data_IF_840491361908
#
_entry.id   IF_840491361908
#
_cell.length_a   1.000
_cell.length_b   1.000
_cell.length_c   1.000
_cell.angle_alpha   90.00
_cell.angle_beta   90.00
_cell.angle_gamma   90.00
#
_symmetry.space_group_name_H-M   'P 1'
#
loop_
_entity.id
_entity.type
_entity.pdbx_description
1 polymer ?
#
# COMPACT_ATOMS: atom_id res chain seq x y z
N UNK A 1 11.07 20.08 -5.55
CA UNK A 1 10.60 19.34 -4.63
C UNK A 1 9.82 17.94 -4.95
N UNK A 2 10.27 17.00 -4.04
CA UNK A 2 9.74 15.73 -4.17
C UNK A 2 7.84 15.93 -3.91
N UNK A 3 7.41 15.49 -5.52
CA UNK A 3 5.51 15.30 -5.14
C UNK A 3 5.97 13.97 -4.80
N UNK A 4 5.43 14.17 -3.50
CA UNK A 4 4.71 12.58 -2.68
C UNK A 4 3.06 12.80 -3.28
N UNK A 5 2.63 11.76 -4.08
CA UNK A 5 1.43 11.08 -4.73
C UNK A 5 1.30 10.06 -3.46
N UNK A 6 -0.01 10.07 -2.64
CA UNK A 6 -0.75 9.32 -2.40
C UNK A 6 -1.93 8.82 -3.44
N UNK A 7 -1.78 7.52 -3.63
CA UNK A 7 -2.95 6.88 -4.52
C UNK A 7 -3.91 6.03 -3.71
N UNK A 8 -5.66 6.50 -3.88
CA UNK A 8 -6.37 5.70 -2.93
C UNK A 8 -7.35 4.88 -3.86
N UNK A 9 -7.63 3.44 -3.97
CA UNK A 9 -8.13 3.05 -4.70
C UNK A 9 -9.45 3.27 -3.83
N UNK A 10 -10.62 3.25 -4.83
CA UNK A 10 -12.31 3.89 -4.39
C UNK A 10 -13.31 3.16 -5.36
N UNK A 11 -14.02 2.06 -4.68
CA UNK A 11 -15.42 1.68 -5.16
C UNK A 11 -16.46 2.32 -4.50
N UNK A 12 -17.59 2.70 -5.54
CA UNK A 12 -19.11 2.62 -5.29
C UNK A 12 -19.74 1.76 -5.83
N UNK A 13 -20.47 0.97 -5.04
CA UNK A 13 -21.63 0.09 -4.94
C UNK A 13 -22.73 1.02 -6.01
N UNK A 14 -23.45 0.51 -7.34
CA UNK A 14 -24.00 1.01 -8.33
C UNK A 14 -25.21 1.58 -7.43
N UNK A 15 -25.73 0.74 -6.33
CA UNK A 15 -26.90 0.81 -5.59
C UNK A 15 -26.89 1.49 -4.14
N UNK A 16 -25.86 2.30 -4.23
CA UNK A 16 -25.34 3.03 -2.94
C UNK A 16 -26.04 4.28 -3.13
N UNK A 17 -25.97 4.74 -1.83
CA UNK A 17 -26.60 6.42 -1.70
C UNK A 17 -25.46 7.38 -2.08
N UNK A 18 -25.85 7.89 -3.39
CA UNK A 18 -24.46 8.82 -3.80
C UNK A 18 -24.54 10.27 -3.36
N UNK A 19 -25.62 10.58 -2.67
CA UNK A 19 -25.51 11.74 -1.17
C UNK A 19 -24.25 11.40 -0.74
N UNK A 20 -24.74 10.21 -0.25
CA UNK A 20 -23.84 10.23 0.87
C UNK A 20 -22.39 9.47 0.67
N UNK A 21 -21.97 9.35 0.07
CA UNK A 21 -20.73 8.83 -1.12
C UNK A 21 -19.97 10.28 -1.40
N UNK A 22 -20.56 11.37 -2.08
CA UNK A 22 -20.44 12.38 -1.79
C UNK A 22 -19.70 13.27 -0.43
N UNK A 23 -20.41 13.38 0.00
CA UNK A 23 -20.16 14.29 1.56
C UNK A 23 -19.17 13.00 1.90
N UNK A 24 -18.86 11.67 2.14
CA UNK A 24 -17.84 10.84 2.87
C UNK A 24 -16.64 10.97 1.42
N UNK A 25 -16.44 11.44 0.32
CA UNK A 25 -15.55 11.85 -0.10
C UNK A 25 -14.61 13.26 -0.05
N UNK A 26 -15.76 13.88 0.23
CA UNK A 26 -15.18 15.29 0.42
C UNK A 26 -15.05 15.15 1.95
N UNK A 27 -15.50 14.55 2.93
CA UNK A 27 -14.87 14.25 4.49
C UNK A 27 -13.41 14.09 4.78
N UNK A 28 -13.55 13.01 3.60
CA UNK A 28 -12.03 12.57 2.99
C UNK A 28 -11.05 12.81 2.22
N UNK A 29 -11.34 13.89 1.55
CA UNK A 29 -10.32 14.63 0.67
C UNK A 29 -10.04 16.07 1.67
N UNK A 30 -11.04 16.48 2.09
CA UNK A 30 -10.94 17.61 3.18
C UNK A 30 -9.31 17.53 4.20
N UNK A 31 -9.68 15.80 4.59
CA UNK A 31 -8.08 15.44 5.31
C UNK A 31 -7.04 14.80 4.78
N UNK A 32 -7.02 14.88 3.61
CA UNK A 32 -5.97 14.59 2.61
C UNK A 32 -5.48 16.00 2.14
N UNK A 33 -6.16 17.20 1.93
CA UNK A 33 -5.91 18.30 0.65
C UNK A 33 -4.76 18.73 1.87
N UNK A 34 -3.76 18.62 1.34
CA UNK A 34 -2.24 19.52 1.46
C UNK A 34 -1.44 19.55 0.55
N UNK A 35 -0.84 21.34 0.73
CA UNK A 35 -0.12 21.61 -0.66
C UNK A 35 1.16 20.89 -0.86
N UNK A 36 1.74 19.84 -0.02
CA UNK A 36 2.63 19.19 0.04
C UNK A 36 2.42 17.94 -0.78
N UNK A 37 1.56 17.69 -1.00
CA UNK A 37 1.37 16.33 -1.84
C UNK A 37 -0.09 16.48 -2.93
N UNK A 38 0.17 15.24 -4.06
CA UNK A 38 -0.41 15.10 -4.92
C UNK A 38 -1.28 14.19 -4.69
N UNK A 39 -2.74 14.17 -4.71
CA UNK A 39 -3.78 13.37 -4.25
C UNK A 39 -3.92 12.70 -5.74
N UNK A 40 -4.05 11.61 -5.71
CA UNK A 40 -4.24 10.96 -7.37
C UNK A 40 -5.92 10.02 -6.47
N UNK A 41 -6.68 9.87 -6.90
CA UNK A 41 -7.80 8.78 -7.33
C UNK A 41 -8.39 8.09 -8.15
N UNK A 42 -8.34 7.21 -7.99
CA UNK A 42 -8.60 5.58 -8.61
C UNK A 42 -9.91 4.89 -8.36
N UNK A 43 -10.51 4.19 -9.24
CA UNK A 43 -11.30 3.26 -9.42
C UNK A 43 -12.74 3.64 -9.66
N UNK A 44 -13.38 2.61 -9.60
CA UNK A 44 -15.07 3.02 -9.87
C UNK A 44 -15.81 3.59 -8.90
N UNK A 45 -16.45 5.26 -9.77
CA UNK A 45 -17.31 5.63 -9.06
C UNK A 45 -18.89 5.25 -9.65
N UNK A 46 -19.22 3.92 -10.43
CA UNK A 46 -20.48 3.94 -11.02
C UNK A 46 -21.24 5.61 -11.35
N UNK A 47 -20.53 6.03 -12.09
CA UNK A 47 -20.84 7.40 -13.02
C UNK A 47 -19.92 7.22 -14.28
N UNK A 48 -20.96 7.44 -15.35
CA UNK A 48 -20.72 7.08 -17.06
C UNK A 48 -20.05 8.73 -16.77
N UNK A 49 -19.01 8.76 -17.76
CA UNK A 49 -18.21 9.88 -17.43
C UNK A 49 -18.10 9.99 -19.38
N UNK A 50 -18.63 9.24 -20.07
CA UNK A 50 -19.13 9.88 -20.85
C UNK A 50 -19.91 10.39 -22.10
N UNK A 51 -20.84 10.44 -20.62
CA UNK A 51 -22.23 11.31 -20.86
C UNK A 51 -22.44 12.43 -19.72
N UNK A 52 -22.58 13.38 -20.09
CA UNK A 52 -23.35 14.51 -19.58
C UNK A 52 -24.50 13.74 -18.20
N UNK A 53 -24.41 14.14 -17.16
CA UNK A 53 -25.48 13.52 -16.35
C UNK A 53 -25.42 14.42 -15.02
N UNK A 54 -26.43 14.78 -14.18
CA UNK A 54 -26.57 15.83 -12.89
C UNK A 54 -25.44 14.75 -11.95
N UNK A 55 -24.93 13.54 -11.79
CA UNK A 55 -24.20 12.74 -11.18
C UNK A 55 -23.15 13.06 -11.04
N UNK A 56 -22.87 13.44 -12.57
CA UNK A 56 -21.22 13.85 -13.16
C UNK A 56 -21.14 15.24 -12.68
N UNK A 57 -21.65 15.61 -12.89
CA UNK A 57 -21.71 17.07 -12.51
C UNK A 57 -21.63 17.24 -10.91
N UNK A 58 -22.24 16.98 -10.15
CA UNK A 58 -22.39 16.81 -8.54
C UNK A 58 -21.11 16.24 -7.81
N UNK A 59 -20.48 15.13 -8.91
CA UNK A 59 -19.64 14.71 -8.64
C UNK A 59 -17.84 15.48 -8.73
N UNK A 60 -17.92 16.19 -9.98
CA UNK A 60 -17.18 16.71 -10.75
C UNK A 60 -17.10 18.10 -9.57
N UNK A 61 -18.44 19.14 -9.17
CA UNK A 61 -18.29 19.87 -8.15
C UNK A 61 -17.42 19.63 -6.94
N UNK A 62 -17.64 18.39 -6.64
CA UNK A 62 -16.81 18.11 -5.15
C UNK A 62 -15.43 17.90 -5.53
N UNK A 63 -14.98 16.92 -6.15
CA UNK A 63 -13.66 17.16 -7.20
C UNK A 63 -12.93 18.66 -7.54
N UNK A 64 -13.66 19.31 -8.11
CA UNK A 64 -12.99 20.13 -8.52
C UNK A 64 -12.47 21.52 -7.41
N UNK A 65 -13.50 21.02 -6.48
CA UNK A 65 -12.95 22.07 -4.70
C UNK A 65 -11.58 22.03 -4.89
N UNK A 66 -11.55 20.71 -4.92
CA UNK A 66 -9.89 20.29 -4.69
C UNK A 66 -8.94 20.21 -5.59
N UNK A 67 -9.07 20.92 -6.81
CA UNK A 67 -8.37 20.82 -7.93
C UNK A 67 -7.80 19.62 -8.63
N UNK A 68 -8.87 18.64 -8.49
CA UNK A 68 -9.34 17.38 -9.27
C UNK A 68 -9.96 17.21 -10.12
N UNK A 69 -9.60 16.24 -11.39
CA UNK A 69 -10.31 15.90 -12.64
C UNK A 69 -10.28 15.17 -12.99
N UNK A 70 -11.41 14.45 -13.57
CA UNK A 70 -11.60 12.99 -14.50
C UNK A 70 -10.92 13.14 -15.78
N UNK A 71 -10.41 12.00 -15.60
CA UNK A 71 -9.32 12.29 -17.02
C UNK A 71 -9.64 11.14 -18.49
N UNK A 72 -10.13 9.73 -17.81
CA UNK A 72 -10.91 8.94 -18.41
C UNK A 72 -11.96 9.49 -19.34
N UNK A 73 -11.67 10.02 -20.33
CA UNK A 73 -12.74 10.04 -21.83
C UNK A 73 -12.92 8.73 -22.69
N UNK A 74 -12.48 7.66 -22.30
CA UNK A 74 -12.48 6.04 -23.00
C UNK A 74 -13.58 5.16 -22.24
N UNK A 75 -14.31 4.00 -23.12
CA UNK A 75 -14.90 3.39 -22.50
C UNK A 75 -13.78 2.37 -21.10
N UNK A 76 -14.24 1.74 -20.13
CA UNK A 76 -13.87 1.62 -19.08
C UNK A 76 -14.38 0.05 -18.96
N UNK A 77 -15.78 0.32 -19.36
CA UNK A 77 -16.70 -0.79 -19.25
C UNK A 77 -17.37 -1.55 -20.72
N UNK A 78 -17.44 -2.53 -20.98
CA UNK A 78 -18.04 -3.38 -21.96
C UNK A 78 -19.53 -4.07 -21.55
N UNK A 79 -20.59 -3.57 -21.81
CA UNK A 79 -21.68 -4.77 -21.78
C UNK A 79 -22.21 -4.74 -23.36
N UNK A 80 -22.83 -5.62 -23.14
CA UNK A 80 -23.79 -6.36 -24.64
C UNK A 80 -24.09 -5.20 -25.84
N UNK A 81 -24.62 -4.25 -25.15
CA UNK A 81 -24.91 -3.12 -26.22
C UNK A 81 -24.93 -1.57 -25.20
N UNK A 82 -23.79 -1.90 -24.54
CA UNK A 82 -23.53 -0.34 -24.07
C UNK A 82 -22.07 -0.34 -23.47
N UNK A 83 -21.43 0.53 -23.82
CA UNK A 83 -19.88 0.69 -23.62
C UNK A 83 -20.16 2.53 -22.46
N UNK A 84 -19.18 2.08 -21.14
CA UNK A 84 -19.46 3.15 -20.20
C UNK A 84 -18.24 3.10 -19.62
N UNK A 85 -17.97 4.83 -19.27
CA UNK A 85 -16.19 5.20 -18.22
C UNK A 85 -17.13 5.41 -16.74
N UNK A 86 -16.90 4.19 -16.25
CA UNK A 86 -17.18 4.40 -15.05
C UNK A 86 -16.46 4.08 -13.96
N UNK A 87 -15.05 3.79 -14.36
CA UNK A 87 -14.15 3.50 -13.66
C UNK A 87 -13.19 5.19 -14.22
N UNK A 88 -12.60 5.66 -13.34
CA UNK A 88 -11.62 6.86 -13.77
C UNK A 88 -10.50 6.75 -12.81
N UNK A 89 -9.56 8.11 -13.60
CA UNK A 89 -8.51 8.91 -12.82
C UNK A 89 -8.88 9.76 -12.26
N UNK A 90 -8.68 10.53 -11.27
CA UNK A 90 -9.03 12.16 -11.05
C UNK A 90 -7.76 12.94 -10.39
N UNK A 91 -6.93 13.79 -10.94
CA UNK A 91 -5.89 14.29 -10.44
C UNK A 91 -5.95 15.69 -10.61
N UNK A 92 -4.85 16.10 -10.01
CA UNK A 92 -5.10 17.78 -10.27
C UNK A 92 -3.34 17.77 -11.69
N UNK A 93 -4.00 18.10 -12.92
CA UNK A 93 -3.41 18.29 -13.96
C UNK A 93 -2.22 19.64 -13.96
N UNK A 94 -2.56 20.66 -12.97
CA UNK A 94 -1.85 21.99 -12.75
C UNK A 94 -0.77 21.61 -12.25
N UNK A 95 -0.84 20.55 -11.25
CA UNK A 95 0.38 20.15 -10.52
C UNK A 95 1.63 19.13 -10.75
N UNK A 96 0.50 18.19 -11.43
CA UNK A 96 1.25 16.42 -11.82
C UNK A 96 1.95 16.58 -13.33
N UNK A 97 1.19 18.06 -14.16
CA UNK A 97 1.77 18.14 -15.46
C UNK A 97 1.52 17.41 -16.66
N UNK A 98 2.58 16.95 -17.18
CA UNK A 98 2.57 15.70 -18.53
C UNK A 98 1.71 14.66 -17.98
N UNK A 99 1.24 13.54 -18.15
CA UNK A 99 0.34 12.75 -17.92
C UNK A 99 0.64 11.85 -19.53
N UNK A 100 0.03 10.54 -19.30
CA UNK A 100 -0.01 9.74 -20.68
C UNK A 100 -1.23 8.71 -19.89
N UNK A 101 -2.36 8.21 -20.51
CA UNK A 101 -3.49 7.57 -20.40
C UNK A 101 -4.06 5.94 -21.33
N UNK A 102 -3.61 5.16 -20.88
CA UNK A 102 -3.79 4.20 -21.78
C UNK A 102 -5.09 3.14 -21.52
N UNK A 103 -6.06 2.72 -22.13
CA UNK A 103 -7.27 1.45 -21.74
C UNK A 103 -6.01 0.43 -21.76
N UNK A 104 -6.44 -0.24 -21.32
CA UNK A 104 -5.72 -2.30 -21.49
C UNK A 104 -6.90 -2.97 -21.20
N UNK A 105 -7.09 -3.45 -22.38
CA UNK A 105 -7.74 -4.84 -22.58
C UNK A 105 -7.22 -5.86 -21.77
N UNK A 106 -8.38 -6.38 -20.52
CA UNK A 106 -7.11 -7.71 -19.98
C UNK A 106 -7.91 -8.85 -20.35
N UNK A 107 -9.33 -8.24 -20.86
CA UNK A 107 -9.86 -9.70 -21.04
C UNK A 107 -10.61 -10.53 -19.76
N UNK A 108 -10.73 -10.26 -18.43
CA UNK A 108 -10.43 -10.46 -17.12
C UNK A 108 -11.93 -10.46 -16.98
N UNK A 109 -12.71 -9.05 -16.98
CA UNK A 109 -13.71 -9.11 -16.22
C UNK A 109 -14.30 -8.22 -18.06
N UNK A 110 -16.09 -7.49 -17.61
CA UNK A 110 -16.45 -6.67 -18.46
C UNK A 110 -15.79 -5.22 -18.29
N UNK A 111 -15.05 -4.81 -17.47
CA UNK A 111 -14.05 -3.77 -16.87
C UNK A 111 -13.05 -4.13 -17.54
N UNK A 112 -12.38 -3.09 -18.36
CA UNK A 112 -10.69 -3.42 -19.00
C UNK A 112 -9.93 -2.41 -17.72
N UNK A 113 -8.70 -2.70 -17.66
CA UNK A 113 -8.00 -1.64 -16.71
C UNK A 113 -7.64 -0.29 -17.50
N UNK A 114 -6.89 0.31 -16.66
CA UNK A 114 -6.51 2.02 -17.18
C UNK A 114 -4.89 1.92 -16.83
N UNK A 115 -4.51 2.35 -17.47
CA UNK A 115 -2.80 2.67 -17.15
C UNK A 115 -2.36 4.31 -17.20
N UNK A 116 -2.50 4.64 -16.22
CA UNK A 116 -1.69 5.92 -15.85
C UNK A 116 -0.70 6.25 -15.77
N UNK A 117 0.34 6.80 -16.58
CA UNK A 117 1.92 7.16 -16.93
C UNK A 117 1.83 8.69 -16.35
N UNK A 118 2.49 8.72 -14.74
CA UNK A 118 2.98 10.22 -14.69
C UNK A 118 4.34 10.55 -14.99
N UNK A 119 4.76 11.31 -15.91
CA UNK A 119 5.90 11.66 -16.28
C UNK A 119 6.57 12.71 -14.90
N UNK A 120 7.45 12.12 -14.32
CA UNK A 120 7.90 12.63 -12.86
C UNK A 120 9.57 12.97 -13.76
N UNK A 121 10.08 14.19 -14.15
CA UNK A 121 11.03 14.73 -14.39
C UNK A 121 12.34 14.52 -13.47
N UNK A 122 12.57 13.81 -12.34
CA UNK A 122 13.14 13.00 -11.64
C UNK A 122 13.29 11.94 -10.99
N UNK A 123 13.88 10.58 -11.30
CA UNK A 123 14.29 9.67 -10.82
C UNK A 123 14.88 10.41 -9.12
N UNK A 124 13.58 9.57 -7.95
CA UNK A 124 13.72 9.59 -6.93
C UNK A 124 15.30 8.35 -6.68
N UNK A 125 16.34 8.83 -6.58
CA UNK A 125 17.63 7.68 -5.35
C UNK A 125 16.84 6.76 -4.74
N UNK A 126 16.70 5.77 -4.83
CA UNK A 126 15.75 4.37 -4.20
C UNK A 126 16.70 4.78 -2.76
N UNK A 127 15.92 5.32 -2.16
CA UNK A 127 16.23 5.12 -0.31
C UNK A 127 15.96 3.82 -0.12
N UNK A 128 17.15 3.22 0.12
CA UNK A 128 17.39 2.13 1.05
C UNK A 128 17.74 2.48 2.33
N UNK A 129 15.62 2.39 2.89
CA UNK A 129 16.07 2.36 4.51
C UNK A 129 17.04 0.85 4.92
N UNK A 130 17.99 1.16 5.83
CA UNK A 130 18.22 0.46 6.67
C UNK A 130 17.69 0.04 7.93
N UNK A 131 17.56 -0.80 8.52
CA UNK A 131 16.68 -1.12 10.10
C UNK A 131 17.69 -2.28 10.66
N UNK A 132 18.14 -2.26 11.94
CA UNK A 132 18.39 -3.13 12.75
C UNK A 132 17.46 -4.10 13.29
N UNK A 133 17.54 -5.46 13.08
CA UNK A 133 17.14 -6.55 13.64
C UNK A 133 17.95 -7.44 14.29
N UNK A 134 17.13 -8.52 15.38
CA UNK A 134 17.87 -9.21 16.08
C UNK A 134 18.02 -10.20 14.52
N UNK A 135 19.51 -11.33 14.64
CA UNK A 135 19.23 -12.30 13.83
C UNK A 135 18.91 -13.68 14.56
N UNK A 136 17.74 -14.09 14.29
CA UNK A 136 17.02 -15.14 15.59
C UNK A 136 16.74 -16.33 13.68
N UNK A 137 17.27 -17.15 14.14
CA UNK A 137 16.99 -18.65 13.03
C UNK A 137 17.49 -19.90 14.13
N UNK A 138 16.86 -20.93 13.22
CA UNK A 138 16.74 -22.14 14.38
C UNK A 138 18.58 -22.41 15.20
N UNK A 139 19.81 -22.00 14.36
CA UNK A 139 20.92 -21.93 14.97
C UNK A 139 21.29 -21.44 15.92
N UNK A 140 20.89 -19.81 15.63
CA UNK A 140 21.16 -19.43 17.17
C UNK A 140 20.27 -19.57 17.90
N UNK A 141 18.89 -20.14 17.97
CA UNK A 141 18.14 -20.46 18.86
C UNK A 141 18.51 -21.90 19.45
N UNK A 142 19.19 -23.05 18.99
CA UNK A 142 19.65 -23.63 19.28
C UNK A 142 21.00 -23.51 20.58
N UNK A 143 21.86 -22.80 19.40
CA UNK A 143 23.09 -21.92 20.17
C UNK A 143 22.58 -21.53 21.71
N UNK A 144 21.31 -20.04 21.95
CA UNK A 144 20.73 -19.75 22.90
C UNK A 144 20.46 -20.60 24.15
N UNK A 145 19.57 -22.25 23.96
CA UNK A 145 19.31 -22.86 24.07
C UNK A 145 20.23 -23.90 25.27
N UNK A 146 20.98 -24.20 24.07
CA UNK A 146 22.44 -24.35 24.96
C UNK A 146 23.30 -23.97 25.60
N UNK A 147 23.47 -22.69 25.92
CA UNK A 147 23.74 -21.62 26.45
C UNK A 147 23.48 -21.71 28.39
N UNK A 148 21.92 -21.72 27.84
CA UNK A 148 20.87 -21.61 28.96
C UNK A 148 21.30 -22.83 29.54
N UNK A 149 21.14 -23.85 28.86
CA UNK A 149 21.20 -25.24 29.80
C UNK A 149 23.02 -25.39 30.04
N UNK A 150 23.97 -24.65 29.90
CA UNK A 150 24.99 -24.37 30.51
C UNK A 150 24.79 -23.62 31.80
N UNK A 151 24.23 -22.53 32.16
CA UNK A 151 24.64 -21.69 32.68
C UNK A 151 23.91 -22.26 34.55
N UNK A 152 25.52 -21.83 35.10
CA UNK A 152 24.79 -22.52 36.52
C UNK A 152 24.59 -20.71 37.33
N UNK A 153 22.62 -21.29 37.32
CA UNK A 153 22.14 -20.70 38.17
C UNK A 153 22.18 -19.85 39.65
N UNK A 154 23.11 -20.83 40.21
CA UNK A 154 23.31 -20.50 41.77
C UNK A 154 23.40 -19.07 42.39
N UNK A 155 23.89 -18.49 41.40
CA UNK A 155 24.93 -16.98 42.00
C UNK A 155 23.49 -15.75 42.07
N UNK A 156 21.75 -16.20 41.09
CA UNK A 156 20.53 -15.94 41.30
C UNK A 156 20.01 -16.01 42.54
N UNK A 157 20.59 -17.19 42.94
CA UNK A 157 20.05 -17.47 44.56
C UNK A 157 20.71 -16.69 45.77
N UNK A 158 21.74 -16.13 45.82
CA UNK A 158 22.32 -15.58 46.74
C UNK A 158 22.11 -13.96 46.98
N UNK A 159 20.94 -13.32 46.19
CA UNK A 159 20.03 -12.40 46.50
C UNK A 159 19.39 -12.59 48.09
N UNK A 160 19.03 -11.00 48.41
CA UNK A 160 18.93 -10.77 49.78
C UNK A 160 17.05 -10.68 49.74
N UNK A 161 16.45 -10.41 48.70
CA UNK A 161 15.43 -9.97 48.33
C UNK A 161 14.86 -10.31 46.80
N UNK A 162 13.65 -10.54 46.65
CA UNK A 162 12.97 -11.10 45.22
C UNK A 162 13.23 -10.59 44.55
N UNK A 163 13.46 -8.95 43.93
CA UNK A 163 13.63 -8.25 43.37
C UNK A 163 15.23 -8.32 42.89
N UNK A 164 16.07 -8.60 43.95
CA UNK A 164 17.47 -8.93 43.52
C UNK A 164 17.96 -10.14 43.05
N UNK A 165 17.28 -11.14 43.34
CA UNK A 165 17.35 -12.53 42.68
C UNK A 165 16.49 -12.25 41.39
N UNK A 166 15.35 -11.53 41.06
CA UNK A 166 14.98 -11.28 40.48
C UNK A 166 15.85 -10.66 38.96
N UNK A 167 16.55 -9.59 39.23
CA UNK A 167 17.29 -8.64 38.59
C UNK A 167 18.54 -9.48 37.75
N UNK A 168 19.31 -10.35 39.03
CA UNK A 168 20.19 -11.27 39.21
C UNK A 168 20.16 -11.95 37.30
N UNK A 169 18.92 -12.88 37.92
CA UNK A 169 18.27 -13.59 36.58
C UNK A 169 18.01 -12.76 35.22
N UNK A 170 17.44 -11.62 35.28
CA UNK A 170 16.65 -11.30 34.40
C UNK A 170 18.47 -10.65 33.38
N UNK A 171 19.47 -10.32 34.47
CA UNK A 171 20.32 -9.86 33.86
C UNK A 171 21.58 -11.08 32.92
N UNK A 172 21.85 -11.91 33.43
CA UNK A 172 22.33 -12.98 33.46
C UNK A 172 21.46 -13.83 32.12
N UNK A 173 20.10 -13.42 32.35
CA UNK A 173 19.56 -14.27 30.77
C UNK A 173 19.72 -13.08 29.93
N UNK A 174 19.89 -11.89 30.01
CA UNK A 174 19.30 -11.00 28.90
C UNK A 174 21.34 -11.04 28.26
N UNK A 175 21.78 -11.08 29.35
CA UNK A 175 23.50 -11.40 28.66
C UNK A 175 23.62 -12.58 28.05
N UNK A 176 23.13 -13.69 28.32
CA UNK A 176 23.24 -14.55 26.79
C UNK A 176 22.61 -14.37 26.01
N UNK A 177 21.23 -14.08 25.82
CA UNK A 177 20.38 -13.52 25.23
C UNK A 177 20.87 -12.00 24.06
N UNK A 178 21.49 -11.64 24.48
CA UNK A 178 22.33 -10.37 23.98
C UNK A 178 23.24 -10.81 22.34
N UNK A 179 24.06 -11.85 23.42
CA UNK A 179 25.12 -12.40 23.10
C UNK A 179 24.98 -13.38 21.69
N UNK A 180 23.66 -14.25 21.87
CA UNK A 180 23.11 -15.32 21.16
C UNK A 180 22.37 -14.70 19.84
N UNK A 181 22.18 -13.71 19.73
CA UNK A 181 20.82 -12.91 19.22
C UNK A 181 21.34 -11.46 19.12
N UNK A 182 22.67 -10.80 17.79
CA UNK A 182 23.30 -10.31 17.67
C UNK A 182 22.25 -8.85 16.82
N UNK A 183 22.33 -7.71 17.05
CA UNK A 183 21.70 -7.05 15.99
C UNK A 183 22.37 -6.91 14.56
N UNK A 184 22.12 -6.88 14.03
CA UNK A 184 22.15 -7.04 11.83
C UNK A 184 21.85 -5.67 11.71
N UNK A 185 22.32 -5.21 10.85
CA UNK A 185 21.87 -4.05 9.41
C UNK A 185 21.68 -4.83 8.59
N UNK A 186 20.34 -4.33 8.32
CA UNK A 186 19.26 -4.79 6.80
C UNK A 186 19.40 -3.89 6.40
N UNK A 187 19.29 -4.05 4.85
CA UNK A 187 19.04 -3.06 3.90
C UNK A 187 17.72 -3.30 3.70
N UNK A 188 16.70 -3.02 3.98
CA UNK A 188 15.58 -3.40 3.09
C UNK A 188 15.15 -2.88 1.67
N UNK A 189 15.79 -4.06 0.65
CA UNK A 189 15.14 -3.69 -0.71
C UNK A 189 13.62 -4.12 -0.65
N UNK A 190 13.18 -2.70 -0.64
CA UNK A 190 11.64 -2.27 -1.11
C UNK A 190 11.62 -3.57 -2.21
N UNK A 191 10.77 -4.66 -2.18
CA UNK A 191 10.44 -5.29 -3.38
C UNK A 191 9.40 -4.05 -4.29
N UNK A 192 9.70 -4.41 -5.10
CA UNK A 192 9.00 -3.41 -6.17
C UNK A 192 7.54 -3.49 -6.57
N UNK A 193 6.93 -4.84 -5.84
CA UNK A 193 5.83 -5.31 -6.10
C UNK A 193 5.54 -5.99 -5.02
N UNK A 194 5.37 -5.18 -3.59
CA UNK A 194 4.40 -5.66 -2.49
C UNK A 194 3.04 -5.99 -2.96
N UNK A 195 2.37 -5.55 -3.42
CA UNK A 195 0.62 -5.75 -3.91
C UNK A 195 0.89 -7.64 -4.20
N UNK A 196 1.87 -8.05 -5.08
CA UNK A 196 2.27 -9.17 -5.38
C UNK A 196 2.27 -10.10 -3.97
N UNK A 197 1.10 -10.92 -3.94
CA UNK A 197 1.13 -12.13 -2.99
C UNK A 197 1.10 -13.12 -3.67
N UNK A 198 1.75 -14.58 -2.97
CA UNK A 198 2.28 -15.96 -3.53
C UNK A 198 0.70 -16.24 -3.63
N UNK A 199 -0.45 -15.95 -3.84
CA UNK A 199 -1.82 -16.01 -3.97
C UNK A 199 -1.62 -15.86 -5.49
N UNK A 200 -1.69 -14.17 -6.06
CA UNK A 200 -1.41 -13.35 -7.11
C UNK A 200 -0.16 -14.71 -7.74
N UNK A 201 0.67 -14.69 -7.66
CA UNK A 201 1.98 -15.40 -8.42
C UNK A 201 1.29 -16.71 -8.51
N UNK A 202 0.35 -17.38 -8.06
CA UNK A 202 0.17 -19.08 -8.13
C UNK A 202 -1.31 -18.65 -9.41
N UNK A 203 -2.27 -18.18 -9.05
CA UNK A 203 -3.33 -17.71 -9.89
C UNK A 203 -2.79 -17.22 -11.06
N UNK A 204 -1.53 -16.16 -11.48
CA UNK A 204 -0.85 -16.20 -12.65
C UNK A 204 -0.62 -17.56 -13.26
N UNK A 205 0.21 -18.13 -12.69
CA UNK A 205 0.60 -19.73 -13.41
C UNK A 205 -0.18 -20.32 -13.53
N UNK A 206 -1.35 -20.42 -13.13
CA UNK A 206 -2.60 -21.72 -13.22
C UNK A 206 -3.27 -21.09 -14.45
N UNK A 207 -3.47 -19.49 -14.34
CA UNK A 207 -3.92 -19.10 -15.76
C UNK A 207 -2.91 -19.45 -17.29
N UNK A 208 -1.93 -18.79 -16.96
CA UNK A 208 -1.14 -19.52 -17.96
C UNK A 208 -0.64 -20.78 -18.63
N UNK A 209 -1.07 -21.74 -17.70
CA UNK A 209 -1.50 -23.18 -17.53
C UNK A 209 -2.50 -23.83 -19.11
N UNK A 210 -3.54 -22.90 -18.31
CA UNK A 210 -4.70 -23.25 -18.92
C UNK A 210 -5.21 -22.51 -20.22
N UNK A 211 -4.29 -21.73 -20.75
CA UNK A 211 -4.19 -20.93 -21.72
C UNK A 211 -2.62 -21.26 -23.39
N UNK A 212 -1.90 -22.59 -22.64
CA UNK A 212 -1.12 -23.24 -23.34
C UNK A 212 -1.66 -23.95 -24.65
#
# INVERSE_FOLDING_TARGET
>A
MPVNSKCNDRYRSPRGDFTNFLKRLDLILQKLYNNKYNIIICGDVNVNYLMDSNRRSQLDAVLHSYNLMGIVEFPTRFGLKSQTAIDNDFINISTIGKYELYPLMNGLSDHDAEMLILNKGQKKEKECYSYTKRKINKYTIADFQSNLSYETWEHVFDGYDVNEIFNTFLNTFLRIYYSRFPLIRVKNKMNQNSWVTPGIITSCKCKRELYK
#
